data_IF_685707954919
#
_entry.id   IF_685707954919
#
_cell.length_a   1.000
_cell.length_b   1.000
_cell.length_c   1.000
_cell.angle_alpha   90.00
_cell.angle_beta   90.00
_cell.angle_gamma   90.00
#
_symmetry.space_group_name_H-M   'P 1'
#
loop_
_entity.id
_entity.type
_entity.pdbx_description
1 polymer ?
#
# COMPACT_ATOMS: atom_id res chain seq x y z
N UNK A 1 -27.38 -0.15 -8.02
CA UNK A 1 -26.20 0.98 -7.39
C UNK A 1 -25.54 -0.32 -7.75
N UNK A 2 -24.10 0.93 -8.14
CA UNK A 2 -23.14 0.04 -8.72
C UNK A 2 -21.91 0.32 -7.23
N UNK A 3 -21.99 -0.61 -6.50
CA UNK A 3 -21.17 -1.00 -5.45
C UNK A 3 -19.60 -1.66 -5.56
N UNK A 4 -18.43 -1.12 -5.41
CA UNK A 4 -17.43 -1.55 -5.80
C UNK A 4 -16.55 -1.85 -4.69
N UNK A 5 -16.08 -2.60 -3.77
CA UNK A 5 -15.02 -3.80 -3.02
C UNK A 5 -13.59 -3.92 -3.45
N UNK A 6 -12.60 -2.84 -2.74
CA UNK A 6 -11.23 -2.98 -2.93
C UNK A 6 -10.58 -3.90 -1.56
N UNK A 7 -10.27 -4.85 -2.16
CA UNK A 7 -9.72 -5.17 -1.23
C UNK A 7 -7.95 -6.00 -0.94
N UNK A 8 -7.47 -5.58 -0.42
CA UNK A 8 -5.52 -6.40 -0.30
C UNK A 8 -5.76 -6.48 1.58
N UNK A 9 -4.35 -7.40 1.25
CA UNK A 9 -3.76 -8.28 2.35
C UNK A 9 -3.04 -7.22 3.26
N UNK A 10 -2.08 -6.20 2.52
CA UNK A 10 -1.47 -4.87 2.78
C UNK A 10 -2.26 -3.99 3.54
N UNK A 11 -1.99 -4.20 5.26
CA UNK A 11 -2.79 -3.07 6.00
C UNK A 11 -2.49 -1.93 5.82
N UNK A 12 -1.09 -1.44 5.33
CA UNK A 12 -0.72 0.11 5.44
C UNK A 12 -1.47 0.74 4.08
N UNK A 13 -1.52 -0.02 3.24
CA UNK A 13 -2.30 0.22 1.72
C UNK A 13 -3.67 0.79 1.95
N UNK A 14 -4.25 -0.33 2.54
CA UNK A 14 -5.73 0.03 2.58
C UNK A 14 -6.19 0.55 3.99
N UNK A 15 -5.40 1.31 4.86
CA UNK A 15 -5.18 2.27 6.01
C UNK A 15 -5.45 3.59 5.17
N UNK A 16 -4.33 3.19 4.19
CA UNK A 16 -3.90 4.85 3.27
C UNK A 16 -5.56 5.17 2.66
N UNK A 17 -6.18 4.24 1.73
CA UNK A 17 -6.96 4.28 0.96
C UNK A 17 -8.23 4.27 1.96
N UNK A 18 -8.54 4.14 3.18
CA UNK A 18 -9.81 4.74 4.06
C UNK A 18 -9.51 6.24 4.61
N UNK A 19 -8.11 6.47 4.52
CA UNK A 19 -7.85 7.72 5.09
C UNK A 19 -8.15 8.72 3.81
N UNK A 20 -7.43 8.50 2.63
CA UNK A 20 -7.94 9.69 1.77
C UNK A 20 -9.33 9.27 1.51
N UNK A 21 -10.08 8.08 1.36
CA UNK A 21 -11.62 8.52 1.55
C UNK A 21 -12.18 9.68 2.04
N UNK A 22 -11.92 9.16 3.80
CA UNK A 22 -12.53 9.95 4.72
C UNK A 22 -12.12 11.18 5.32
N UNK A 23 -10.64 11.16 5.18
CA UNK A 23 -10.23 13.11 5.78
C UNK A 23 -8.88 12.85 4.54
N UNK A 24 -9.05 13.53 3.04
CA UNK A 24 -8.56 13.64 2.10
C UNK A 24 -7.56 15.12 2.89
N UNK A 25 -8.17 16.37 3.32
CA UNK A 25 -7.57 17.29 3.39
C UNK A 25 -6.24 16.76 4.61
N UNK A 26 -6.73 15.94 5.79
CA UNK A 26 -6.16 16.10 6.46
C UNK A 26 -4.37 14.54 5.94
N UNK A 27 -4.86 14.21 5.19
CA UNK A 27 -3.78 13.68 4.11
C UNK A 27 -2.59 14.43 3.50
N UNK A 28 -3.81 15.37 2.97
CA UNK A 28 -2.70 16.50 2.23
C UNK A 28 -1.78 17.54 2.78
N UNK A 29 -2.39 17.67 4.37
CA UNK A 29 -1.68 18.49 5.39
C UNK A 29 -0.91 17.80 5.41
N UNK A 30 -0.38 16.58 5.89
CA UNK A 30 0.55 15.69 6.19
C UNK A 30 1.41 15.38 5.31
N UNK A 31 1.36 15.39 4.00
CA UNK A 31 1.96 15.01 3.03
C UNK A 31 2.79 16.22 2.71
N UNK A 32 2.26 17.50 2.82
CA UNK A 32 2.70 18.74 3.04
C UNK A 32 4.12 18.97 4.38
N UNK A 33 3.44 18.54 5.69
CA UNK A 33 4.44 18.84 6.49
C UNK A 33 5.44 17.74 6.15
N UNK A 34 5.46 16.64 6.04
CA UNK A 34 6.71 15.84 5.45
C UNK A 34 7.57 15.97 4.37
N UNK A 35 6.83 16.83 3.27
CA UNK A 35 7.54 17.42 2.39
C UNK A 35 8.48 17.76 2.96
N UNK A 36 8.62 18.57 4.26
CA UNK A 36 9.71 19.73 4.28
C UNK A 36 10.62 18.94 5.39
N UNK A 37 10.40 17.76 5.94
CA UNK A 37 11.52 16.69 6.40
C UNK A 37 11.75 16.12 5.52
N UNK A 38 11.21 16.10 4.53
CA UNK A 38 12.14 14.91 3.32
C UNK A 38 12.96 16.36 2.31
N UNK A 39 12.89 17.16 2.40
CA UNK A 39 13.85 18.49 2.35
C UNK A 39 14.93 19.10 3.07
N UNK A 40 14.73 18.92 4.31
CA UNK A 40 15.54 18.86 5.74
C UNK A 40 16.51 17.79 5.47
N UNK A 41 15.56 16.74 5.62
CA UNK A 41 16.44 15.25 6.34
C UNK A 41 16.59 14.25 5.36
N UNK A 42 16.22 13.92 4.20
CA UNK A 42 16.13 13.19 3.20
C UNK A 42 15.05 11.87 2.99
N UNK A 43 15.16 11.73 2.17
CA UNK A 43 14.13 9.69 1.90
C UNK A 43 14.32 9.23 3.52
N UNK A 44 15.50 8.39 3.06
CA UNK A 44 16.29 7.87 4.73
C UNK A 44 15.63 8.01 6.07
N UNK A 45 15.79 9.26 6.49
CA UNK A 45 15.14 9.81 7.70
C UNK A 45 13.50 9.51 7.68
N UNK A 46 12.72 9.52 6.57
CA UNK A 46 11.19 9.18 6.57
C UNK A 46 10.89 7.57 6.20
N UNK A 47 11.54 6.91 6.12
CA UNK A 47 11.44 5.62 5.48
C UNK A 47 11.84 4.94 6.67
N UNK A 48 13.11 5.20 7.47
CA UNK A 48 13.16 4.82 8.63
C UNK A 48 12.32 5.25 10.14
N UNK A 49 11.34 6.27 10.27
CA UNK A 49 10.23 6.87 10.66
C UNK A 49 9.11 5.74 10.15
N UNK A 50 9.13 5.49 9.12
CA UNK A 50 8.09 4.76 8.75
C UNK A 50 7.69 3.28 9.07
N UNK A 51 9.27 2.80 9.31
CA UNK A 51 9.37 1.41 9.61
C UNK A 51 9.72 1.71 11.08
N UNK A 52 9.80 2.22 11.43
CA UNK A 52 10.28 2.85 13.31
C UNK A 52 11.24 2.10 14.03
N UNK A 53 12.22 1.97 12.97
CA UNK A 53 13.97 1.17 12.76
C UNK A 53 14.55 2.47 11.94
N UNK A 54 15.82 3.13 12.82
CA UNK A 54 17.15 3.45 11.91
C UNK A 54 17.60 2.68 11.53
N UNK A 55 18.97 3.00 10.75
CA UNK A 55 19.78 2.13 9.75
C UNK A 55 20.65 1.43 10.39
N UNK A 56 21.05 1.53 12.15
CA UNK A 56 21.84 0.69 13.04
C UNK A 56 20.78 -0.29 13.99
N UNK A 57 19.02 -0.20 13.71
CA UNK A 57 18.45 -1.43 13.67
C UNK A 57 18.18 -0.70 15.42
N UNK A 58 18.33 0.33 15.65
CA UNK A 58 17.81 1.14 16.86
C UNK A 58 15.83 1.56 16.45
N UNK A 59 15.56 1.58 17.91
CA UNK A 59 13.88 2.15 17.50
C UNK A 59 14.12 3.56 17.44
N UNK A 60 13.17 3.76 16.70
CA UNK A 60 12.63 5.52 16.37
C UNK A 60 11.07 5.81 16.50
N UNK A 61 10.59 6.84 16.91
CA UNK A 61 9.25 6.98 17.20
C UNK A 61 8.86 6.84 15.22
N UNK A 62 7.69 5.95 15.33
CA UNK A 62 7.13 5.46 14.22
C UNK A 62 5.78 6.56 14.02
N UNK A 63 5.48 7.00 12.55
CA UNK A 63 4.63 7.27 12.25
C UNK A 63 3.21 6.47 12.17
N UNK A 64 1.77 7.32 12.78
CA UNK A 64 0.52 6.53 12.94
C UNK A 64 -0.14 6.82 12.73
N UNK A 65 -1.40 6.48 12.12
CA UNK A 65 -2.58 6.63 11.63
C UNK A 65 -2.49 7.39 10.46
N UNK A 66 -3.12 8.83 9.69
CA UNK A 66 -3.46 9.30 8.87
C UNK A 66 -1.64 9.79 8.75
N UNK A 67 -0.91 10.36 9.60
CA UNK A 67 0.63 10.77 9.27
C UNK A 67 1.21 9.59 8.53
N UNK A 68 1.12 8.29 8.67
CA UNK A 68 1.70 7.18 8.41
C UNK A 68 1.33 6.93 7.09
N UNK A 69 -0.06 6.65 6.56
CA UNK A 69 -0.68 6.92 5.08
C UNK A 69 0.08 7.94 4.61
N UNK A 70 0.08 9.31 5.13
CA UNK A 70 0.81 10.82 3.93
C UNK A 70 2.40 10.19 3.99
N UNK A 71 2.91 9.57 5.39
CA UNK A 71 4.30 8.57 4.76
C UNK A 71 4.63 8.16 3.62
N UNK A 72 3.45 7.01 3.63
CA UNK A 72 3.56 5.90 2.45
C UNK A 72 3.39 6.57 1.09
N UNK A 73 2.47 7.39 1.17
CA UNK A 73 2.41 8.37 -0.33
C UNK A 73 4.00 8.67 -0.78
N UNK A 74 4.80 9.43 0.67
CA UNK A 74 5.52 10.29 0.52
C UNK A 74 7.01 9.42 -0.53
N UNK A 75 6.92 8.09 0.27
CA UNK A 75 7.99 7.22 0.30
C UNK A 75 7.59 6.36 -1.06
N UNK A 76 6.45 5.83 -1.14
CA UNK A 76 6.36 5.76 -2.92
C UNK A 76 6.84 6.40 -4.09
N UNK A 77 6.07 8.00 -3.62
CA UNK A 77 6.68 8.33 -4.53
C UNK A 77 7.89 8.86 -4.81
N UNK A 78 8.83 8.42 -3.90
CA UNK A 78 10.65 9.64 -3.77
C UNK A 78 10.93 8.20 -3.98
N UNK A 79 10.82 6.59 -3.79
CA UNK A 79 11.44 5.55 -3.79
C UNK A 79 11.59 5.35 -5.38
N UNK A 80 12.64 4.20 -5.48
CA UNK A 80 13.22 4.09 -6.79
C UNK A 80 12.48 3.22 -7.77
N UNK A 81 11.48 3.62 -8.73
CA UNK A 81 10.75 3.27 -9.78
C UNK A 81 9.16 3.11 -9.03
N UNK A 82 8.40 3.54 -7.77
CA UNK A 82 7.68 3.59 -7.43
C UNK A 82 7.33 2.46 -6.48
N UNK A 83 7.91 1.49 -6.64
CA UNK A 83 7.98 0.09 -5.80
C UNK A 83 7.53 -0.04 -4.98
N UNK A 84 6.80 -0.80 -4.12
CA UNK A 84 6.16 -1.40 -2.93
C UNK A 84 7.39 -2.46 -2.75
N UNK A 85 7.82 -2.46 -1.62
CA UNK A 85 8.69 -3.74 -1.11
C UNK A 85 9.03 -3.72 0.22
N UNK A 86 9.16 -4.70 0.88
CA UNK A 86 9.73 -4.89 2.21
C UNK A 86 10.21 -6.20 2.30
N UNK A 87 11.09 -5.95 3.32
CA UNK A 87 12.10 -7.33 3.75
C UNK A 87 11.90 -8.33 4.59
N UNK A 88 12.02 -9.65 4.89
CA UNK A 88 11.59 -10.48 5.91
C UNK A 88 11.70 -10.08 7.30
N UNK A 89 11.73 -9.15 7.61
CA UNK A 89 10.89 -8.46 8.64
C UNK A 89 9.79 -7.46 8.60
N UNK A 90 9.43 -7.70 7.61
CA UNK A 90 8.18 -6.83 6.96
C UNK A 90 8.54 -5.48 6.83
N UNK A 91 9.79 -4.70 6.92
CA UNK A 91 9.74 -3.23 6.81
C UNK A 91 10.28 -2.76 5.24
N UNK A 92 9.66 -1.80 4.81
CA UNK A 92 9.85 -0.93 3.57
C UNK A 92 11.75 -0.59 3.48
N UNK A 93 11.74 -1.32 2.26
CA UNK A 93 13.20 -1.62 1.95
C UNK A 93 13.81 -1.18 0.50
N UNK A 94 13.05 -0.38 -0.13
CA UNK A 94 12.80 0.13 -1.31
C UNK A 94 13.84 1.42 -1.32
N UNK A 95 15.45 1.68 -2.04
CA UNK A 95 15.43 2.79 -1.70
C UNK A 95 15.55 3.97 -2.54
N UNK A 96 16.06 4.92 -2.22
CA UNK A 96 15.75 6.41 -2.89
C UNK A 96 15.84 6.45 -4.37
N UNK A 97 14.55 6.93 -4.94
CA UNK A 97 14.48 7.19 -6.32
C UNK A 97 15.58 8.48 -7.27
N UNK A 98 15.98 8.72 -8.09
CA UNK A 98 16.62 9.12 -9.01
C UNK A 98 16.29 10.94 -9.46
N UNK A 99 15.04 10.83 -9.01
CA UNK A 99 13.72 12.16 -8.84
C UNK A 99 14.70 13.29 -8.36
N UNK A 100 14.59 14.16 -9.29
CA UNK A 100 15.08 15.62 -9.65
C UNK A 100 14.00 16.33 -8.65
N UNK A 101 12.93 16.77 -8.88
CA UNK A 101 11.87 17.51 -8.26
C UNK A 101 10.35 16.51 -8.22
N UNK A 102 10.50 15.26 -7.44
CA UNK A 102 9.33 14.49 -7.73
C UNK A 102 8.04 15.15 -7.20
N UNK A 103 6.99 15.22 -7.10
CA UNK A 103 5.73 15.00 -6.83
C UNK A 103 5.22 14.71 -5.84
N UNK A 104 5.22 15.08 -4.74
CA UNK A 104 5.07 14.47 -3.19
C UNK A 104 3.37 14.94 -2.96
N UNK A 105 2.75 16.05 -3.09
CA UNK A 105 1.06 16.19 -2.98
C UNK A 105 1.03 16.07 -4.20
N UNK A 106 -0.08 15.79 -4.75
CA UNK A 106 -0.94 15.86 -6.11
C UNK A 106 -2.55 16.59 -5.27
N UNK A 107 -2.83 17.50 -4.67
CA UNK A 107 -4.08 17.53 -4.42
C UNK A 107 -5.58 17.55 -4.89
N UNK A 108 -5.69 18.13 -6.16
CA UNK A 108 -6.19 17.41 -7.37
C UNK A 108 -6.67 15.68 -7.14
N UNK A 109 -5.63 15.18 -7.07
CA UNK A 109 -5.67 13.73 -7.67
C UNK A 109 -6.04 13.11 -6.11
N UNK A 110 -5.91 13.56 -4.92
CA UNK A 110 -6.32 13.14 -3.42
C UNK A 110 -7.67 13.00 -3.90
N UNK A 111 -8.19 14.40 -4.05
CA UNK A 111 -9.44 14.89 -3.47
C UNK A 111 -10.54 14.31 -4.83
N UNK A 112 -9.71 13.53 -6.00
CA UNK A 112 -10.45 13.01 -7.21
C UNK A 112 -10.47 11.67 -6.97
N UNK A 113 -9.47 10.97 -6.24
CA UNK A 113 -9.52 9.59 -5.61
C UNK A 113 -10.05 9.64 -4.42
N UNK A 114 -10.30 10.21 -3.24
CA UNK A 114 -11.07 10.19 -2.44
C UNK A 114 -12.74 10.30 -2.78
N UNK A 115 -12.81 10.94 -3.84
CA UNK A 115 -14.54 11.14 -4.68
C UNK A 115 -15.24 9.87 -5.46
N UNK A 116 -14.06 9.12 -5.79
CA UNK A 116 -14.04 7.80 -6.46
C UNK A 116 -13.97 6.38 -5.98
N UNK A 117 -13.33 6.63 -4.99
CA UNK A 117 -13.23 5.77 -3.58
C UNK A 117 -14.60 4.83 -3.37
N UNK A 118 -14.79 4.07 -3.05
CA UNK A 118 -16.06 3.45 -2.06
C UNK A 118 -16.20 3.91 -1.02
N UNK A 119 -17.37 3.54 0.05
CA UNK A 119 -17.73 3.69 1.33
C UNK A 119 -16.16 3.03 2.16
N UNK A 120 -15.69 3.18 2.97
CA UNK A 120 -14.73 3.31 3.84
C UNK A 120 -15.24 1.60 4.51
N UNK A 121 -16.34 1.27 4.50
CA UNK A 121 -16.65 -0.18 4.78
C UNK A 121 -16.12 -1.27 3.59
N UNK A 122 -15.96 -0.83 2.80
CA UNK A 122 -16.23 -1.67 1.15
C UNK A 122 -14.69 -1.05 0.94
N UNK A 123 -13.40 -0.85 1.35
CA UNK A 123 -12.26 -1.03 1.77
C UNK A 123 -11.40 -1.85 2.55
N UNK A 124 -11.86 -3.37 1.91
CA UNK A 124 -11.36 -4.15 3.29
C UNK A 124 -9.99 -4.71 3.19
N UNK A 125 -9.11 -4.88 4.51
CA UNK A 125 -8.46 -5.46 4.91
C UNK A 125 -8.33 -6.94 5.51
N UNK A 126 -8.55 -8.12 3.98
CA UNK A 126 -8.40 -9.54 4.22
C UNK A 126 -7.95 -9.90 3.58
N UNK A 127 -7.86 -11.83 4.05
CA UNK A 127 -7.49 -12.41 2.55
C UNK A 127 -8.66 -12.59 1.20
N UNK A 128 -8.08 -12.53 0.28
CA UNK A 128 -9.01 -12.49 -0.98
C UNK A 128 -10.26 -13.76 -1.17
N UNK A 129 -10.32 -14.59 -0.66
CA UNK A 129 -10.89 -15.85 -0.07
C UNK A 129 -11.97 -16.11 0.88
N UNK A 130 -12.22 -14.84 1.76
CA UNK A 130 -13.05 -14.67 2.60
C UNK A 130 -13.94 -13.47 2.28
N UNK A 131 -13.62 -12.66 1.07
CA UNK A 131 -15.12 -11.42 0.44
C UNK A 131 -16.06 -12.86 0.41
N UNK A 132 -17.11 -12.83 1.12
CA UNK A 132 -18.36 -13.37 0.63
C UNK A 132 -19.50 -12.68 -0.24
N UNK A 133 -19.69 -11.47 -0.19
CA UNK A 133 -20.96 -10.57 -0.80
C UNK A 133 -20.49 -10.36 -2.40
N UNK A 134 -19.99 -11.47 -2.97
CA UNK A 134 -19.88 -11.42 -4.37
C UNK A 134 -20.95 -12.19 -5.26
N UNK A 135 -21.87 -11.48 -5.59
CA UNK A 135 -23.21 -12.47 -6.69
C UNK A 135 -23.28 -12.74 -8.04
N UNK A 136 -23.87 -12.82 -8.26
CA UNK A 136 -24.03 -13.26 -9.73
C UNK A 136 -24.10 -12.03 -10.96
N UNK A 137 -23.69 -12.01 -11.90
CA UNK A 137 -23.15 -11.15 -12.54
C UNK A 137 -22.49 -9.34 -11.74
N UNK A 138 -21.85 -9.44 -10.73
CA UNK A 138 -20.99 -8.82 -10.21
C UNK A 138 -19.58 -9.27 -11.16
N UNK A 139 -18.82 -7.97 -11.47
CA UNK A 139 -17.31 -8.36 -12.20
C UNK A 139 -16.06 -8.04 -10.99
N UNK A 140 -15.58 -9.32 -11.21
CA UNK A 140 -14.01 -9.47 -9.84
C UNK A 140 -12.92 -9.52 -11.00
N UNK A 141 -12.14 -9.13 -10.45
CA UNK A 141 -11.40 -8.89 -11.05
C UNK A 141 -9.61 -8.92 -9.76
N UNK A 142 -8.93 -10.18 -9.75
CA UNK A 142 -7.66 -10.71 -9.13
C UNK A 142 -6.57 -9.82 -10.08
N UNK A 143 -5.68 -9.85 -9.41
CA UNK A 143 -4.38 -9.15 -9.54
C UNK A 143 -3.21 -9.92 -7.97
N UNK A 144 -3.44 -11.28 -8.04
CA UNK A 144 -2.37 -11.78 -7.43
C UNK A 144 -0.80 -11.69 -7.65
N UNK A 145 -0.32 -11.73 -6.82
CA UNK A 145 1.86 -11.74 -7.05
C UNK A 145 1.73 -12.96 -8.01
N UNK A 146 2.68 -12.79 -9.01
CA UNK A 146 2.70 -13.54 -9.94
C UNK A 146 3.83 -14.91 -9.41
N UNK A 147 3.68 -16.12 -9.73
CA UNK A 147 4.64 -17.30 -9.05
C UNK A 147 6.22 -16.94 -9.75
N UNK A 148 6.66 -16.95 -8.97
CA UNK A 148 8.01 -17.07 -9.24
C UNK A 148 8.69 -18.11 -9.83
N UNK A 149 9.24 -17.35 -10.75
CA UNK A 149 9.97 -18.56 -11.91
C UNK A 149 11.49 -19.27 -11.52
N UNK A 150 12.14 -18.96 -10.19
CA UNK A 150 12.96 -19.53 -9.54
C UNK A 150 12.99 -19.24 -8.12
N UNK A 151 13.75 -20.08 -7.40
CA UNK A 151 13.57 -19.67 -5.68
C UNK A 151 14.62 -18.22 -5.41
N UNK A 152 15.40 -17.81 -6.62
CA UNK A 152 16.07 -16.47 -6.29
C UNK A 152 15.22 -15.53 -7.00
N UNK A 153 14.44 -15.82 -7.34
CA UNK A 153 13.03 -14.90 -7.83
C UNK A 153 11.97 -14.28 -6.68
N UNK A 154 12.42 -14.70 -5.56
CA UNK A 154 11.39 -14.22 -4.56
C UNK A 154 11.31 -13.26 -3.94
N UNK A 155 12.18 -12.11 -4.63
CA UNK A 155 11.95 -10.89 -4.12
C UNK A 155 10.88 -10.12 -4.23
N UNK A 156 9.79 -10.31 -4.40
CA UNK A 156 8.39 -9.45 -4.04
C UNK A 156 7.28 -10.13 -2.86
N UNK A 157 8.07 -10.46 -1.83
CA UNK A 157 7.45 -11.10 -0.75
C UNK A 157 6.35 -9.41 -0.31
N UNK A 158 5.36 -9.73 -0.89
CA UNK A 158 4.76 -8.40 -0.48
C UNK A 158 3.55 -8.91 0.37
N UNK A 159 3.57 -9.87 0.69
CA UNK A 159 2.46 -10.46 2.07
C UNK A 159 3.13 -11.81 1.89
N UNK A 160 4.55 -12.38 2.60
CA UNK A 160 4.94 -13.89 2.42
C UNK A 160 4.74 -14.80 1.24
N UNK A 161 4.84 -15.50 1.09
CA UNK A 161 5.03 -16.02 -0.26
C UNK A 161 4.47 -16.52 -0.91
N UNK A 162 3.24 -15.92 -1.84
CA UNK A 162 2.10 -16.26 -2.38
C UNK A 162 2.67 -17.35 -3.63
N UNK A 163 2.74 -18.61 -3.19
CA UNK A 163 3.42 -19.76 -3.90
C UNK A 163 2.37 -20.89 -4.36
N UNK A 164 2.61 -21.84 -4.67
CA UNK A 164 1.80 -22.65 -5.04
C UNK A 164 0.34 -22.94 -4.09
N UNK A 165 0.69 -22.96 -3.16
CA UNK A 165 -0.40 -23.26 -2.04
C UNK A 165 -1.49 -22.17 -2.47
N UNK A 166 -1.11 -21.25 -2.27
CA UNK A 166 -2.05 -19.73 -2.63
C UNK A 166 -2.22 -19.59 -3.72
N UNK A 167 -1.56 -19.87 -4.98
CA UNK A 167 -2.31 -20.48 -6.53
C UNK A 167 -3.44 -21.25 -6.11
N UNK A 168 -3.26 -22.28 -5.93
CA UNK A 168 -4.56 -23.10 -5.88
C UNK A 168 -5.60 -23.00 -4.90
N UNK A 169 -5.51 -22.21 -3.95
CA UNK A 169 -6.49 -21.75 -3.13
C UNK A 169 -7.23 -20.25 -4.07
N UNK A 170 -6.58 -19.78 -4.68
CA UNK A 170 -7.17 -18.22 -5.59
C UNK A 170 -7.91 -19.68 -6.82
N UNK A 171 -7.37 -20.32 -7.63
CA UNK A 171 -7.87 -21.10 -8.50
C UNK A 171 -9.36 -21.40 -7.95
N UNK A 172 -9.54 -22.15 -6.82
CA UNK A 172 -10.75 -22.94 -5.53
C UNK A 172 -11.70 -21.87 -5.60
N UNK A 173 -11.15 -20.76 -5.01
CA UNK A 173 -12.28 -19.28 -5.10
C UNK A 173 -12.69 -19.21 -6.14
N UNK A 174 -11.98 -19.17 -7.31
CA UNK A 174 -11.93 -18.41 -8.51
C UNK A 174 -13.45 -19.62 -9.55
N UNK A 175 -13.44 -20.41 -9.10
CA UNK A 175 -14.08 -21.68 -9.27
C UNK A 175 -15.36 -21.56 -8.83
N UNK A 176 -15.68 -21.17 -7.22
CA UNK A 176 -16.74 -21.31 -6.71
C UNK A 176 -17.25 -20.08 -6.97
N UNK A 177 -16.83 -19.24 -7.98
CA UNK A 177 -17.40 -17.49 -8.06
C UNK A 177 -17.84 -17.91 -9.48
N UNK A 178 -17.66 -18.76 -9.92
CA UNK A 178 -18.07 -19.33 -11.57
C UNK A 178 -19.50 -20.14 -11.73
#
# INVERSE_FOLDING_TARGET
>A
KETAIINDVNKDLIEMYRNIKSSPDEIIYHCKELEKDYKKYDYYYIREKFNGVDKDKKDVEKYKGIERSAALILINRTCFNGLYRVNRSGLFNVPKGSYKNPMIVDEENLHTLSSLLPKTENIRNQEFDEIRDISKGDFVYFDPPYHPLNETSSFTSYSGSFGRVEQLRLRDYFNKLS
#
